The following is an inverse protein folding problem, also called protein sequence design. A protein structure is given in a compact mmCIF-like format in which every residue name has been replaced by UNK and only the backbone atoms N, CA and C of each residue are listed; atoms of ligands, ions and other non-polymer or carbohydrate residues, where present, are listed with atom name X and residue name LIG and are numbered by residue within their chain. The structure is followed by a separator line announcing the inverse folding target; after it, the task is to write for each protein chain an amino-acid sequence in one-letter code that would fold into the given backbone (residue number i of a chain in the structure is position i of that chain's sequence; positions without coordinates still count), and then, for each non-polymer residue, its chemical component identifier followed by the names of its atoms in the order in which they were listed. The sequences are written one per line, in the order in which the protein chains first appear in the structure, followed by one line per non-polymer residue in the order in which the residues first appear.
data_IF_715041242532
#
_entry.id   IF_715041242532
#
_cell.length_a   1.000
_cell.length_b   1.000
_cell.length_c   1.000
_cell.angle_alpha   90.00
_cell.angle_beta   90.00
_cell.angle_gamma   90.00
#
_symmetry.space_group_name_H-M   'P 1'
#
loop_
_entity.id
_entity.type
_entity.pdbx_description
1 polymer ?
#
# COMPACT_ATOMS: atom_id res chain seq x y z
N UNK A 1 53.23 -25.32 8.98
CA UNK A 1 52.46 -26.21 7.72
C UNK A 1 50.91 -26.93 8.68
N UNK A 2 50.20 -25.73 9.00
CA UNK A 2 48.99 -25.79 8.33
C UNK A 2 47.90 -27.02 9.33
N UNK A 3 46.62 -26.29 10.38
CA UNK A 3 45.59 -26.54 10.07
C UNK A 3 44.33 -27.95 10.53
N UNK A 4 43.86 -27.50 11.08
CA UNK A 4 42.13 -27.29 10.70
C UNK A 4 41.85 -27.09 12.51
N UNK A 5 41.99 -25.95 13.08
CA UNK A 5 40.22 -25.69 13.74
C UNK A 5 38.93 -25.49 13.21
N UNK A 6 38.10 -26.86 13.08
CA UNK A 6 36.84 -26.71 13.02
C UNK A 6 36.31 -26.05 14.08
N UNK A 7 35.98 -24.49 14.02
CA UNK A 7 34.74 -24.51 14.88
C UNK A 7 33.22 -24.57 14.16
N UNK A 8 32.57 -25.50 14.82
CA UNK A 8 31.40 -25.33 14.38
C UNK A 8 30.62 -24.11 15.10
N UNK A 9 29.95 -23.93 14.27
CA UNK A 9 29.03 -22.35 14.67
C UNK A 9 28.10 -22.59 13.66
N UNK A 10 27.30 -23.71 13.48
CA UNK A 10 25.62 -23.46 12.93
C UNK A 10 24.37 -22.80 13.61
N UNK A 11 25.01 -21.76 14.00
CA UNK A 11 23.49 -21.07 15.21
C UNK A 11 22.81 -20.98 13.75
N UNK A 12 21.81 -21.63 13.73
CA UNK A 12 20.19 -21.42 13.20
C UNK A 12 19.65 -20.89 14.32
N UNK A 13 19.22 -19.47 14.19
CA UNK A 13 18.56 -19.16 14.11
C UNK A 13 17.43 -19.38 14.26
N UNK A 14 16.61 -20.19 14.56
CA UNK A 14 14.74 -20.44 14.81
C UNK A 14 14.24 -19.68 15.50
N UNK A 15 14.25 -18.31 15.06
CA UNK A 15 13.09 -17.30 15.40
C UNK A 15 11.91 -17.46 14.25
N UNK A 16 10.97 -18.07 14.22
CA UNK A 16 10.07 -17.96 13.65
C UNK A 16 9.12 -16.79 13.46
N UNK A 17 9.30 -16.30 12.26
CA UNK A 17 9.11 -14.58 12.29
C UNK A 17 7.31 -15.23 12.23
N UNK A 18 6.93 -14.03 12.95
CA UNK A 18 5.18 -13.95 12.88
C UNK A 18 4.40 -14.06 11.84
N UNK A 19 3.96 -14.34 11.31
CA UNK A 19 3.39 -14.49 9.59
C UNK A 19 1.81 -13.77 10.11
N UNK A 20 1.28 -12.80 9.44
CA UNK A 20 0.61 -12.27 9.50
C UNK A 20 -0.89 -12.64 8.53
N UNK A 21 -2.00 -12.71 8.66
CA UNK A 21 -3.10 -12.89 7.74
C UNK A 21 -2.90 -12.65 6.24
N UNK A 22 -2.00 -11.11 6.39
CA UNK A 22 -1.87 -11.02 5.03
C UNK A 22 -0.64 -11.13 4.31
N UNK A 23 0.46 -12.41 4.94
CA UNK A 23 1.84 -12.93 4.35
C UNK A 23 0.71 -13.93 3.24
N UNK A 24 0.62 -13.41 1.94
CA UNK A 24 0.55 -14.38 0.61
C UNK A 24 1.85 -15.03 0.01
N UNK A 25 1.27 -16.08 -0.38
CA UNK A 25 2.31 -16.38 -1.05
C UNK A 25 2.41 -16.34 -2.69
N UNK A 26 3.38 -15.64 -3.58
CA UNK A 26 2.84 -15.28 -4.62
C UNK A 26 3.61 -16.77 -5.48
N UNK A 27 3.74 -16.72 -6.62
CA UNK A 27 3.88 -18.25 -7.57
C UNK A 27 5.40 -17.48 -7.73
N UNK A 28 6.54 -18.29 -7.38
CA UNK A 28 7.53 -18.35 -7.97
C UNK A 28 7.52 -18.48 -9.56
N UNK A 29 7.10 -17.58 -10.43
CA UNK A 29 7.12 -17.45 -11.87
C UNK A 29 8.23 -16.14 -12.42
N UNK A 30 8.77 -16.29 -13.44
CA UNK A 30 9.57 -15.23 -13.71
C UNK A 30 8.64 -13.93 -14.12
N UNK A 31 7.04 -14.27 -14.50
CA UNK A 31 6.09 -13.35 -14.68
C UNK A 31 6.24 -12.46 -13.26
N UNK A 32 6.50 -13.09 -11.97
CA UNK A 32 6.16 -12.41 -10.77
C UNK A 32 7.45 -11.67 -10.15
N UNK A 33 8.81 -12.24 -11.04
CA UNK A 33 10.22 -11.21 -10.38
C UNK A 33 9.86 -9.81 -10.94
N UNK A 34 10.53 -9.31 -9.46
CA UNK A 34 10.47 -8.10 -9.50
C UNK A 34 9.40 -6.98 -9.75
N UNK A 35 7.97 -8.09 -9.31
CA UNK A 35 6.69 -7.00 -8.98
C UNK A 35 6.62 -7.31 -6.81
N UNK A 36 6.54 -5.97 -6.40
CA UNK A 36 6.35 -6.35 -5.44
C UNK A 36 5.08 -6.61 -4.33
N UNK A 37 5.44 -7.65 -3.42
CA UNK A 37 4.98 -8.39 -2.74
C UNK A 37 3.33 -7.95 -2.73
N UNK A 38 2.98 -6.88 -2.37
CA UNK A 38 1.40 -5.95 -2.40
C UNK A 38 0.68 -5.63 -3.36
N UNK A 39 1.46 -6.00 -4.93
CA UNK A 39 0.57 -5.44 -6.30
C UNK A 39 0.15 -6.68 -6.65
N UNK A 40 0.97 -8.38 -6.51
CA UNK A 40 1.33 -8.97 -6.55
C UNK A 40 -0.29 -9.87 -5.79
N UNK A 41 -0.09 -9.44 -4.63
CA UNK A 41 -1.10 -9.82 -3.98
C UNK A 41 -2.78 -9.11 -3.74
N UNK A 42 -3.05 -7.73 -4.62
CA UNK A 42 -4.02 -6.77 -4.49
C UNK A 42 -4.46 -7.67 -5.86
N UNK A 43 -3.51 -7.90 -7.13
CA UNK A 43 -4.10 -8.83 -7.87
C UNK A 43 -4.62 -10.07 -7.82
N UNK A 44 -3.73 -11.34 -6.88
CA UNK A 44 -4.12 -12.33 -6.59
C UNK A 44 -5.48 -12.56 -6.00
N UNK A 45 -5.94 -11.84 -5.22
CA UNK A 45 -7.05 -11.68 -4.37
C UNK A 45 -8.03 -11.47 -4.84
N UNK A 46 -8.16 -10.80 -5.88
CA UNK A 46 -9.48 -10.52 -6.57
C UNK A 46 -10.21 -12.28 -7.81
N UNK A 47 -9.26 -12.94 -7.26
CA UNK A 47 -9.82 -14.74 -7.94
C UNK A 47 -9.84 -15.36 -6.78
N UNK A 48 -10.96 -16.32 -7.11
CA UNK A 48 -10.87 -17.60 -6.28
C UNK A 48 -10.11 -18.35 -7.04
N UNK A 49 -9.86 -19.37 -6.14
CA UNK A 49 -8.41 -20.41 -6.50
C UNK A 49 -8.84 -20.68 -7.36
N UNK A 50 -9.74 -21.89 -7.92
CA UNK A 50 -9.67 -22.30 -9.10
C UNK A 50 -9.50 -21.92 -10.43
N UNK A 51 -10.70 -19.93 -9.93
CA UNK A 51 -9.45 -19.23 -11.40
C UNK A 51 -8.49 -19.23 -11.43
N UNK A 52 -7.72 -18.59 -10.40
CA UNK A 52 -6.64 -18.61 -10.79
C UNK A 52 -5.86 -19.59 -11.57
N UNK A 53 -5.63 -20.72 -10.60
CA UNK A 53 -4.97 -22.10 -11.61
C UNK A 53 -5.29 -21.80 -12.83
N UNK A 54 -6.31 -21.47 -13.76
CA UNK A 54 -6.54 -21.14 -15.04
C UNK A 54 -5.87 -20.28 -15.84
N UNK A 55 -5.26 -18.82 -14.75
CA UNK A 55 -4.43 -17.83 -15.54
C UNK A 55 -3.02 -18.20 -15.42
N UNK A 56 -2.78 -18.06 -17.03
CA UNK A 56 -1.11 -18.33 -17.13
C UNK A 56 -0.83 -16.78 -17.83
N UNK A 57 0.67 -16.16 -17.26
CA UNK A 57 1.51 -15.45 -17.26
C UNK A 57 2.57 -15.81 -18.44
N UNK A 58 2.65 -17.00 -18.65
CA UNK A 58 4.08 -17.23 -19.03
C UNK A 58 4.54 -16.91 -20.16
N UNK A 59 3.71 -16.10 -21.28
CA UNK A 59 3.83 -15.67 -22.92
C UNK A 59 4.51 -14.00 -22.34
N UNK A 60 4.18 -13.72 -20.96
CA UNK A 60 4.59 -12.40 -20.59
C UNK A 60 5.57 -12.31 -19.60
N UNK A 61 5.99 -13.08 -19.62
CA UNK A 61 7.58 -13.09 -18.54
C UNK A 61 8.99 -12.54 -18.56
N UNK A 62 8.81 -12.24 -20.34
CA UNK A 62 10.21 -11.65 -20.39
C UNK A 62 9.68 -9.67 -21.14
N UNK A 63 8.49 -9.41 -20.72
CA UNK A 63 8.34 -8.08 -20.66
C UNK A 63 8.76 -7.50 -19.59
N UNK A 64 9.02 -5.54 -20.00
CA UNK A 64 9.33 -5.23 -18.95
C UNK A 64 8.21 -5.06 -17.52
N UNK A 65 8.55 -4.69 -16.38
CA UNK A 65 7.64 -4.60 -15.25
C UNK A 65 6.14 -3.59 -15.70
N UNK A 66 6.58 -2.32 -16.34
CA UNK A 66 5.53 -1.83 -16.63
C UNK A 66 4.58 -2.13 -17.38
N UNK A 67 5.18 -3.01 -18.40
CA UNK A 67 4.17 -3.92 -19.47
C UNK A 67 3.54 -5.25 -19.00
N UNK A 68 4.31 -5.57 -18.33
CA UNK A 68 3.45 -6.93 -16.89
C UNK A 68 2.32 -6.34 -16.21
N UNK A 69 2.45 -4.94 -15.43
CA UNK A 69 1.38 -4.51 -15.09
C UNK A 69 0.24 -3.59 -16.23
N UNK A 70 0.11 -3.48 -16.98
CA UNK A 70 -0.72 -3.51 -17.69
C UNK A 70 -1.30 -4.72 -18.91
N UNK A 71 -0.62 -5.78 -18.83
CA UNK A 71 -1.11 -6.92 -18.52
C UNK A 71 -1.94 -6.99 -17.56
N UNK A 72 -1.87 -7.34 -16.17
CA UNK A 72 -2.42 -7.21 -15.25
C UNK A 72 -4.00 -6.28 -15.00
N UNK A 73 -3.71 -4.62 -15.27
CA UNK A 73 -4.24 -4.00 -15.72
C UNK A 73 -5.74 -4.58 -16.60
N UNK A 74 -5.32 -4.56 -17.67
CA UNK A 74 -6.32 -5.20 -18.77
C UNK A 74 -7.07 -6.53 -17.88
N UNK A 75 -6.27 -7.68 -17.72
CA UNK A 75 -6.66 -8.58 -16.66
C UNK A 75 -7.51 -8.53 -15.65
N UNK A 76 -7.78 -7.50 -14.94
CA UNK A 76 -8.22 -7.38 -14.01
C UNK A 76 -10.11 -6.26 -14.54
N UNK A 77 -9.39 -5.62 -15.58
CA UNK A 77 -11.16 -4.57 -16.55
C UNK A 77 -11.97 -5.69 -16.66
N UNK A 78 -11.10 -6.78 -17.59
CA UNK A 78 -11.73 -8.13 -18.54
C UNK A 78 -12.96 -8.95 -16.75
N UNK A 79 -12.09 -8.84 -16.30
CA UNK A 79 -12.62 -9.74 -15.08
C UNK A 79 -13.91 -9.20 -13.96
N UNK A 80 -13.44 -7.65 -14.27
CA UNK A 80 -14.65 -6.66 -13.10
C UNK A 80 -15.98 -7.07 -14.45
N UNK A 81 -16.19 -6.74 -15.67
CA UNK A 81 -16.92 -6.60 -16.64
C UNK A 81 -17.49 -8.18 -16.77
N UNK A 82 -16.92 -9.10 -16.60
CA UNK A 82 -17.23 -10.10 -16.59
C UNK A 82 -17.94 -10.57 -15.23
N UNK A 83 -17.09 -10.08 -14.36
CA UNK A 83 -18.35 -10.14 -12.78
C UNK A 83 -19.60 -9.43 -12.92
N UNK A 84 -19.65 -8.06 -13.65
CA UNK A 84 -20.83 -7.18 -13.47
C UNK A 84 -22.07 -8.04 -14.50
N UNK A 85 -21.71 -8.74 -15.79
CA UNK A 85 -22.57 -9.48 -16.40
C UNK A 85 -23.05 -10.31 -15.62
N UNK A 86 -22.07 -11.33 -14.36
CA UNK A 86 -22.79 -12.42 -13.94
C UNK A 86 -24.08 -12.06 -13.08
N UNK A 87 -24.02 -10.84 -12.56
CA UNK A 87 -24.88 -10.30 -11.87
C UNK A 87 -26.26 -9.65 -12.51
N UNK A 88 -26.07 -8.99 -13.62
CA UNK A 88 -27.03 -7.94 -13.93
C UNK A 88 -28.15 -8.96 -13.95
N UNK A 89 -29.27 -7.96 -13.62
CA UNK A 89 -29.28 -6.79 -13.67
C UNK A 89 -28.68 -6.22 -12.57
N UNK A 90 -28.80 -6.61 -11.53
CA UNK A 90 -27.92 -5.94 -10.04
C UNK A 90 -26.81 -5.53 -10.56
N UNK A 91 -26.51 -4.31 -9.82
CA UNK A 91 -24.74 -3.76 -9.89
C UNK A 91 -24.28 -4.86 -8.63
N UNK A 92 -23.21 -4.57 -9.31
CA UNK A 92 -21.73 -5.41 -8.65
C UNK A 92 -21.85 -5.17 -7.31
N UNK A 93 -21.36 -3.84 -6.93
CA UNK A 93 -20.87 -3.30 -5.66
C UNK A 93 -22.34 -3.75 -4.60
N UNK A 94 -23.55 -3.80 -5.19
CA UNK A 94 -24.48 -3.85 -4.11
C UNK A 94 -24.99 -5.54 -4.71
N UNK A 95 -24.45 -6.76 -5.20
CA UNK A 95 -24.78 -7.98 -4.86
C UNK A 95 -23.59 -8.78 -4.61
N UNK A 96 -22.56 -8.43 -4.52
CA UNK A 96 -21.18 -8.65 -4.32
C UNK A 96 -20.03 -7.81 -3.52
N UNK A 97 -20.47 -6.89 -2.97
CA UNK A 97 -19.82 -5.61 -2.15
C UNK A 97 -17.90 -6.11 -2.23
N UNK A 98 -17.82 -7.18 -1.38
CA UNK A 98 -16.54 -7.01 -1.02
C UNK A 98 -15.73 -7.74 -2.30
N UNK A 99 -16.38 -8.45 -3.51
CA UNK A 99 -15.61 -8.72 -4.51
C UNK A 99 -15.53 -7.36 -5.46
N UNK A 100 -16.40 -6.68 -5.77
CA UNK A 100 -16.20 -5.58 -6.42
C UNK A 100 -15.44 -4.23 -5.62
N UNK A 101 -14.88 -4.62 -3.92
CA UNK A 101 -14.08 -3.75 -3.65
C UNK A 101 -12.25 -4.32 -3.89
N UNK A 102 -12.30 -5.38 -3.92
CA UNK A 102 -11.24 -6.13 -4.25
C UNK A 102 -10.77 -6.03 -5.74
N UNK A 103 -11.84 -6.09 -6.78
CA UNK A 103 -11.58 -5.67 -7.92
C UNK A 103 -10.80 -3.92 -8.11
N UNK A 104 -11.41 -3.51 -7.79
CA UNK A 104 -11.28 -1.77 -7.78
C UNK A 104 -10.56 -1.28 -6.83
N UNK A 105 -9.76 -2.47 -5.90
CA UNK A 105 -8.02 -2.49 -5.08
C UNK A 105 -7.08 -2.53 -6.14
N UNK A 106 -7.49 -3.96 -6.77
CA UNK A 106 -6.08 -4.70 -7.77
C UNK A 106 -5.88 -3.50 -8.85
N UNK A 107 -7.09 -3.03 -9.50
CA UNK A 107 -7.01 -2.11 -10.84
C UNK A 107 -6.56 -0.64 -10.52
N UNK A 108 -6.82 -0.09 -8.86
CA UNK A 108 -6.22 0.92 -8.76
C UNK A 108 -4.98 0.65 -8.12
N UNK A 109 -4.03 -0.08 -8.31
CA UNK A 109 -3.14 -0.70 -7.98
C UNK A 109 -1.95 -0.22 -8.88
N UNK A 110 -2.58 -0.66 -10.12
CA UNK A 110 -2.27 -1.36 -11.22
C UNK A 110 -1.70 0.41 -11.82
N UNK A 111 -3.18 0.98 -12.12
CA UNK A 111 -3.03 2.77 -12.27
C UNK A 111 -2.23 3.07 -11.81
N UNK A 112 -2.10 3.13 -10.49
CA UNK A 112 -1.39 3.97 -9.94
C UNK A 112 0.38 3.62 -10.08
N UNK A 113 0.87 2.66 -10.17
CA UNK A 113 2.02 2.12 -10.73
C UNK A 113 2.27 2.56 -12.25
N UNK A 114 1.54 2.58 -13.13
CA UNK A 114 1.71 3.35 -14.22
C UNK A 114 1.12 4.39 -14.42
N UNK A 115 1.20 5.42 -13.44
CA UNK A 115 0.82 6.19 -13.80
C UNK A 115 -0.37 7.18 -14.10
N UNK A 116 -1.27 6.52 -14.35
CA UNK A 116 -2.78 6.57 -14.92
C UNK A 116 -3.40 7.66 -13.91
N UNK A 117 -3.06 8.84 -13.59
CA UNK A 117 -4.05 9.45 -12.92
C UNK A 117 -5.17 9.74 -12.93
N UNK A 118 -5.53 10.01 -14.25
CA UNK A 118 -7.05 10.58 -13.94
C UNK A 118 -7.98 8.82 -14.16
N UNK A 119 -7.19 7.77 -14.08
CA UNK A 119 -8.12 6.66 -14.11
C UNK A 119 -8.33 6.34 -12.98
N UNK A 120 -6.94 6.14 -12.07
CA UNK A 120 -7.02 6.47 -10.49
C UNK A 120 -7.77 7.08 -9.51
N UNK A 121 -8.02 8.49 -10.03
CA UNK A 121 -8.92 9.45 -9.53
C UNK A 121 -10.40 9.00 -9.75
N UNK A 122 -10.90 8.20 -10.88
CA UNK A 122 -11.88 7.83 -11.40
C UNK A 122 -12.57 6.84 -10.84
N UNK A 123 -11.29 5.73 -10.34
CA UNK A 123 -11.33 4.31 -9.43
C UNK A 123 -11.73 4.84 -8.19
N UNK A 124 -11.24 5.25 -7.59
CA UNK A 124 -11.19 5.92 -5.87
C UNK A 124 -13.02 6.74 -6.03
N UNK A 125 -12.77 7.92 -6.68
CA UNK A 125 -14.78 8.34 -7.04
C UNK A 125 -15.51 7.45 -6.90
N UNK A 126 -15.70 6.73 -7.99
CA UNK A 126 -16.47 5.41 -8.14
C UNK A 126 -16.65 4.40 -6.74
N UNK A 127 -15.55 4.35 -5.99
CA UNK A 127 -16.08 3.54 -4.98
C UNK A 127 -16.41 4.53 -3.46
N UNK A 128 -16.13 5.61 -3.15
CA UNK A 128 -16.48 6.21 -2.46
C UNK A 128 -18.17 6.59 -2.61
N UNK A 129 -17.99 6.62 -4.01
CA UNK A 129 -19.32 7.25 -4.07
C UNK A 129 -20.62 6.02 -3.55
N UNK A 130 -20.25 4.28 -3.43
CA UNK A 130 -21.03 3.46 -2.93
C UNK A 130 -20.55 2.95 -1.87
N UNK A 131 -19.42 3.40 -0.78
CA UNK A 131 -19.16 2.57 0.39
C UNK A 131 -19.10 3.66 1.35
N UNK A 132 -20.20 3.16 2.14
CA UNK A 132 -20.31 4.42 3.67
C UNK A 132 -19.46 3.84 4.65
N UNK A 133 -19.58 4.51 5.66
CA UNK A 133 -18.69 4.19 7.23
C UNK A 133 -16.87 3.75 7.01
N UNK A 134 -16.96 3.22 7.96
CA UNK A 134 -15.22 2.86 7.94
C UNK A 134 -14.83 2.09 7.10
N UNK A 135 -15.69 1.30 5.95
CA UNK A 135 -14.93 0.94 4.97
C UNK A 135 -14.70 1.23 3.85
N UNK A 136 -14.97 3.15 4.00
CA UNK A 136 -14.59 3.96 2.95
C UNK A 136 -12.94 5.00 3.51
N UNK A 137 -12.37 4.01 4.80
CA UNK A 137 -11.06 4.73 5.40
C UNK A 137 -9.92 4.50 4.29
N UNK A 138 -9.94 3.26 3.70
CA UNK A 138 -8.91 3.18 2.88
C UNK A 138 -8.36 3.63 1.67
N UNK A 139 -9.94 3.92 0.81
CA UNK A 139 -9.94 4.79 0.01
C UNK A 139 -9.62 6.12 0.03
N UNK A 140 -9.96 7.25 1.31
CA UNK A 140 -9.68 8.24 1.85
C UNK A 140 -8.22 8.27 1.41
N UNK A 141 -7.54 7.24 2.67
CA UNK A 141 -5.93 7.34 2.34
C UNK A 141 -5.66 7.32 1.13
N UNK A 142 -6.13 6.35 -0.14
CA UNK A 142 -5.53 6.11 -1.05
C UNK A 142 -5.74 7.88 -1.80
N UNK A 143 -6.75 8.50 -1.79
CA UNK A 143 -7.09 9.92 -2.23
C UNK A 143 -6.22 10.82 -1.66
N UNK A 144 -5.79 10.55 -0.71
CA UNK A 144 -4.69 11.91 0.06
C UNK A 144 -3.43 11.52 -0.49
N UNK A 145 -3.17 10.20 -1.07
CA UNK A 145 -1.88 9.93 -1.19
C UNK A 145 -1.55 10.39 -3.07
N UNK A 146 -3.13 10.68 -3.69
CA UNK A 146 -3.25 10.58 -5.12
C UNK A 146 -2.89 12.52 -4.77
N UNK A 147 -3.74 13.31 -4.20
CA UNK A 147 -3.73 14.73 -3.81
C UNK A 147 -2.22 14.94 -3.51
N UNK A 148 -2.02 14.50 -2.79
CA UNK A 148 -0.15 14.75 -2.63
C UNK A 148 0.76 14.80 -3.70
N UNK A 149 0.70 13.67 -4.82
CA UNK A 149 0.73 13.12 -5.42
C UNK A 149 1.28 14.09 -6.57
N UNK A 150 -0.11 14.64 -6.53
CA UNK A 150 -0.94 15.83 -8.11
C UNK A 150 -0.20 17.34 -7.30
N UNK A 151 0.13 17.36 -6.43
CA UNK A 151 0.73 18.42 -5.47
C UNK A 151 -0.91 19.72 -4.78
N UNK A 152 -1.76 18.91 -4.72
CA UNK A 152 -2.82 19.50 -3.90
C UNK A 152 -2.38 19.08 -2.50
N UNK A 153 -1.78 19.90 -1.94
CA UNK A 153 -0.99 19.88 -0.58
C UNK A 153 -2.29 19.79 0.24
N UNK A 154 -3.25 20.85 0.26
CA UNK A 154 -4.43 21.10 0.71
C UNK A 154 -5.27 20.23 1.00
N UNK A 155 -5.65 19.68 0.19
CA UNK A 155 -7.07 18.69 -0.30
C UNK A 155 -6.47 17.31 1.02
N UNK A 156 -4.70 17.28 0.26
CA UNK A 156 -4.36 15.89 0.92
C UNK A 156 -4.31 15.77 2.91
N UNK A 157 -3.61 16.69 3.09
CA UNK A 157 -3.60 17.84 4.67
C UNK A 157 -5.21 17.61 5.36
N UNK A 158 -6.28 17.18 4.22
CA UNK A 158 -7.68 17.66 5.50
C UNK A 158 -8.09 15.93 4.94
N UNK A 159 -7.67 15.26 4.14
CA UNK A 159 -7.76 14.02 4.17
C UNK A 159 -7.02 13.47 4.71
N UNK A 160 -5.86 13.38 5.16
CA UNK A 160 -4.84 12.50 5.88
C UNK A 160 -5.26 12.71 7.43
N UNK A 161 -5.75 14.02 7.85
CA UNK A 161 -6.31 14.58 9.50
C UNK A 161 -7.54 14.03 8.98
N UNK A 162 -8.36 13.56 8.72
CA UNK A 162 -9.87 12.94 8.66
C UNK A 162 -9.66 11.27 9.03
N UNK A 163 -8.54 10.69 7.89
CA UNK A 163 -8.26 9.29 8.29
C UNK A 163 -6.92 9.10 9.20
N UNK A 164 -6.83 9.71 9.82
CA UNK A 164 -5.44 9.50 10.41
C UNK A 164 -6.09 8.85 12.01
N UNK A 165 -6.98 9.73 12.95
CA UNK A 165 -7.30 8.74 13.98
C UNK A 165 -8.27 8.04 13.95
N UNK A 166 -8.86 7.51 12.93
CA UNK A 166 -9.62 6.34 12.91
C UNK A 166 -8.41 4.95 13.24
N UNK A 167 -7.24 5.30 12.06
CA UNK A 167 -6.32 4.40 11.88
C UNK A 167 -5.31 4.25 13.52
N UNK A 168 -5.05 5.10 14.25
CA UNK A 168 -4.83 5.34 15.46
C UNK A 168 -5.41 4.55 16.48
N UNK A 169 -6.61 4.87 16.14
CA UNK A 169 -7.53 4.13 17.40
C UNK A 169 -8.02 3.05 17.35
N UNK A 170 -8.00 2.14 15.87
CA UNK A 170 -8.09 0.94 15.59
C UNK A 170 -7.70 0.06 15.81
N UNK A 171 -8.19 -1.17 16.54
CA UNK A 171 -7.65 -2.40 17.06
C UNK A 171 -6.95 -3.01 16.37
N UNK A 172 -6.77 -3.76 15.28
CA UNK A 172 -5.65 -3.83 14.75
C UNK A 172 -4.54 -3.53 14.24
N UNK A 173 -4.67 -2.16 14.14
CA UNK A 173 -3.45 -0.79 13.45
C UNK A 173 -2.98 0.08 15.16
N UNK A 174 -3.62 1.26 15.18
CA UNK A 174 -2.78 1.81 15.97
C UNK A 174 -2.14 2.79 16.21
N UNK A 175 -1.57 3.67 16.69
CA UNK A 175 -0.62 5.13 16.37
C UNK A 175 0.74 4.42 15.94
N UNK A 176 1.07 3.23 16.18
CA UNK A 176 2.44 2.73 15.92
C UNK A 176 2.26 1.68 14.37
N UNK A 177 1.29 1.72 13.80
CA UNK A 177 1.16 0.91 12.66
C UNK A 177 1.80 1.64 12.16
N UNK A 178 2.24 0.30 10.40
CA UNK A 178 2.92 1.01 9.63
C UNK A 178 1.72 1.84 8.53
N UNK A 179 0.48 1.27 8.77
CA UNK A 179 -0.58 2.04 7.88
C UNK A 179 -0.67 3.75 8.95
N UNK A 180 -0.67 3.58 10.19
CA UNK A 180 -0.75 4.72 11.06
C UNK A 180 0.38 5.92 10.35
N UNK A 181 1.86 5.35 10.44
CA UNK A 181 2.85 6.06 10.01
C UNK A 181 3.04 6.60 9.08
N UNK A 182 2.29 5.62 7.48
CA UNK A 182 1.64 6.02 6.27
C UNK A 182 1.50 7.13 6.20
N UNK A 183 0.07 7.24 6.77
CA UNK A 183 -0.57 8.57 6.63
C UNK A 183 0.12 9.65 7.53
N UNK A 184 0.46 9.54 8.58
CA UNK A 184 1.85 10.71 9.35
C UNK A 184 2.59 10.66 8.43
N UNK A 185 3.31 10.02 7.60
CA UNK A 185 4.32 10.56 6.48
C UNK A 185 3.55 11.68 5.42
N UNK A 186 2.58 11.18 4.48
CA UNK A 186 1.36 11.98 3.91
C UNK A 186 0.87 13.37 4.30
N UNK A 187 0.54 13.43 5.48
CA UNK A 187 0.81 14.93 6.26
C UNK A 187 1.75 15.58 6.70
N UNK A 188 2.69 14.75 7.25
CA UNK A 188 4.06 15.41 6.60
C UNK A 188 4.26 16.38 5.75
N UNK A 189 4.62 15.72 4.55
CA UNK A 189 4.68 16.25 3.25
C UNK A 189 3.82 17.13 2.64
N UNK A 190 2.38 16.86 2.62
CA UNK A 190 1.32 18.10 2.44
C UNK A 190 1.69 19.36 3.72
N UNK A 191 1.72 19.16 4.54
CA UNK A 191 1.80 20.37 5.10
C UNK A 191 3.64 21.74 5.39
N UNK A 192 4.42 20.35 5.12
CA UNK A 192 5.75 21.25 4.70
C UNK A 192 5.41 21.65 3.38
N UNK A 193 5.25 21.03 2.22
CA UNK A 193 4.67 21.64 1.03
C UNK A 193 3.78 22.92 0.97
N UNK A 194 3.29 23.41 1.40
CA UNK A 194 2.43 24.63 2.30
C UNK A 194 2.80 25.22 2.43
N UNK A 195 4.40 25.35 3.22
CA UNK A 195 5.16 26.13 3.77
C UNK A 195 4.45 26.59 5.15
N UNK A 196 5.34 28.12 5.69
CA UNK A 196 5.35 28.95 6.69
C UNK A 196 4.83 28.30 7.88
N UNK A 197 3.88 28.54 8.65
CA UNK A 197 3.35 27.62 9.83
C UNK A 197 2.61 26.31 9.76
N UNK A 198 2.54 25.96 8.90
CA UNK A 198 2.57 24.37 8.42
C UNK A 198 3.67 23.90 8.15
N UNK A 199 4.69 24.13 7.40
CA UNK A 199 6.20 23.54 8.20
C UNK A 199 6.75 23.38 9.12
N UNK A 200 6.20 24.59 9.94
CA UNK A 200 6.79 24.42 11.32
C UNK A 200 6.01 23.37 12.32
N UNK A 201 4.40 22.51 12.27
CA UNK A 201 3.97 21.86 12.28
C UNK A 201 4.56 20.40 11.86
N UNK A 202 4.86 20.21 10.67
CA UNK A 202 5.09 19.11 10.22
C UNK A 202 6.33 19.06 10.71
N UNK A 203 7.54 19.61 11.10
CA UNK A 203 8.71 19.94 11.88
C UNK A 203 8.57 19.24 12.94
N UNK A 204 7.55 19.13 13.75
CA UNK A 204 7.70 19.03 14.94
C UNK A 204 6.57 17.27 14.94
N UNK A 205 6.11 17.34 14.07
CA UNK A 205 5.08 16.18 13.73
C UNK A 205 5.82 14.97 13.11
N UNK A 206 6.93 15.18 12.49
CA UNK A 206 8.34 14.32 11.95
C UNK A 206 9.11 14.11 13.35
N UNK A 207 9.65 15.10 14.23
CA UNK A 207 9.95 14.34 15.47
C UNK A 207 9.09 13.78 16.28
N UNK A 208 7.82 13.88 16.17
CA UNK A 208 7.13 13.10 17.64
C UNK A 208 7.09 11.72 16.82
N UNK A 209 6.89 11.24 15.71
CA UNK A 209 6.53 10.20 15.22
C UNK A 209 8.06 9.42 14.62
N UNK A 210 9.28 10.13 15.02
CA UNK A 210 10.28 9.49 14.83
C UNK A 210 10.53 8.83 16.38
N UNK A 211 10.53 9.82 17.43
CA UNK A 211 10.09 9.21 19.08
C UNK A 211 9.29 7.95 19.22
N UNK A 212 8.00 7.93 18.05
CA UNK A 212 7.31 6.69 18.00
C UNK A 212 7.79 6.17 17.37
N UNK A 213 8.84 5.20 16.60
CA UNK A 213 9.63 4.62 15.54
C UNK A 213 10.16 3.96 16.88
N UNK A 214 11.29 4.75 17.53
CA UNK A 214 12.16 4.15 17.97
C UNK A 214 11.54 3.64 19.03
N UNK A 215 10.10 3.74 20.03
CA UNK A 215 9.53 2.83 20.41
C UNK A 215 8.61 1.68 19.87
N UNK A 216 8.25 1.86 18.89
CA UNK A 216 7.60 0.66 17.77
C UNK A 216 8.39 -1.09 18.10
N UNK A 217 9.45 -0.85 17.95
CA UNK A 217 10.37 -2.16 18.78
C UNK A 217 9.83 -3.10 19.56
N UNK A 218 9.04 -2.04 20.77
CA UNK A 218 8.40 -2.45 21.60
C UNK A 218 7.03 -3.95 21.68
N UNK A 219 6.52 -3.36 20.67
CA UNK A 219 5.27 -3.45 20.00
C UNK A 219 4.93 -4.69 19.14
N UNK A 220 3.77 -4.79 18.63
CA UNK A 220 3.51 -5.94 17.51
C UNK A 220 4.12 -5.92 16.52
N UNK A 221 4.52 -4.36 16.06
CA UNK A 221 5.07 -3.89 15.01
C UNK A 221 6.37 -3.71 14.12
N UNK A 222 7.28 -4.22 16.05
CA UNK A 222 8.26 -3.88 15.97
C UNK A 222 9.74 -4.43 15.07
N UNK A 223 9.46 -5.14 13.57
CA UNK A 223 9.94 -6.12 12.37
C UNK A 223 9.81 -4.76 11.33
N UNK A 224 8.86 -4.02 11.61
CA UNK A 224 9.15 -2.92 10.47
C UNK A 224 9.92 -1.68 11.06
N UNK A 225 10.02 -1.53 12.26
CA UNK A 225 10.73 -0.52 13.22
C UNK A 225 11.92 0.20 11.85
N UNK A 226 12.67 -0.87 11.81
CA UNK A 226 14.14 -0.05 10.67
C UNK A 226 13.78 0.49 9.24
N UNK A 227 12.24 -0.47 8.50
CA UNK A 227 11.96 0.28 7.30
C UNK A 227 11.22 1.93 7.55
N UNK A 228 10.43 1.49 8.73
CA UNK A 228 9.97 2.73 8.90
C UNK A 228 10.84 4.47 10.11
N UNK A 229 11.43 4.25 9.96
CA UNK A 229 12.77 4.82 10.50
C UNK A 229 12.98 5.44 8.98
N UNK A 230 14.01 4.49 8.14
CA UNK A 230 14.42 4.91 6.60
C UNK A 230 13.62 5.69 6.33
N UNK A 231 11.93 4.97 5.75
CA UNK A 231 11.03 6.23 5.17
C UNK A 231 10.75 7.09 5.76
N UNK A 232 11.24 7.78 6.70
CA UNK A 232 10.84 8.67 7.44
C UNK A 232 12.10 9.55 7.27
N UNK A 233 13.33 9.32 7.79
CA UNK A 233 14.61 10.02 7.41
C UNK A 233 14.87 10.30 5.71
N UNK A 234 14.34 9.47 4.93
CA UNK A 234 14.40 10.15 3.48
C UNK A 234 13.18 11.14 3.00
N UNK A 235 11.78 10.93 3.72
CA UNK A 235 11.37 12.12 3.65
C UNK A 235 11.74 13.45 4.23
N UNK A 236 12.09 13.17 5.45
CA UNK A 236 12.89 14.46 6.01
C UNK A 236 13.59 15.50 5.49
N UNK A 237 14.63 14.39 4.51
CA UNK A 237 16.01 14.59 4.03
C UNK A 237 15.43 15.83 2.68
N UNK A 238 14.64 14.88 2.09
CA UNK A 238 14.45 15.20 0.90
C UNK A 238 13.12 16.72 0.61
N UNK A 239 12.46 16.84 1.93
CA UNK A 239 11.91 17.76 1.95
C UNK A 239 12.74 18.89 2.77
N UNK A 240 13.86 18.50 3.24
CA UNK A 240 15.07 19.67 3.33
C UNK A 240 16.05 20.13 2.30
N UNK A 241 16.06 19.39 1.32
CA UNK A 241 16.93 19.48 0.05
C UNK A 241 16.26 20.52 -0.83
N UNK A 242 14.74 20.79 -0.82
CA UNK A 242 13.80 21.52 -1.41
C UNK A 242 13.42 22.61 -1.15
N UNK A 243 13.92 22.98 -0.11
CA UNK A 243 13.97 24.56 0.83
C UNK A 243 15.41 25.05 0.04
N UNK A 244 14.82 26.06 -0.92
CA UNK A 244 16.22 27.09 -1.43
C UNK A 244 15.31 27.81 -1.90
#
# INVERSE_FOLDING_TARGET
MTSEMGTDSNKTSTVREHKFEWDFDIPDTPFWKDIELTVARNFITCYRPQELEMVSFDEHSNLPVADRLQVLLAELQSLLSAREAAVAPQALHAAQPDEWRRLLLGIQTMQKLLGLSSDEAQTIRTILATTEGDARVPWLNMLSDMDLRNGDFAEAEVLAREVLPWMQQHEKLGVDSPQALGTTRILIKAMWKQGGDKEAEARRLAAETMALIERMGQSKFGKYQDEERQMLRDLVDDLESTVC
#
